data_IF_820409346125
#
_entry.id   IF_820409346125
#
_cell.length_a   1.000
_cell.length_b   1.000
_cell.length_c   1.000
_cell.angle_alpha   90.00
_cell.angle_beta   90.00
_cell.angle_gamma   90.00
#
_symmetry.space_group_name_H-M   'P 1'
#
loop_
_entity.id
_entity.type
_entity.pdbx_description
1 polymer ?
#
# COMPACT_ATOMS: atom_id res chain seq x y z
N UNK A 1 3.06 5.13 19.39
CA UNK A 1 3.78 3.95 18.82
C UNK A 1 3.99 3.05 20.49
N UNK A 2 3.86 2.32 20.35
CA UNK A 2 4.04 0.92 21.69
C UNK A 2 5.81 0.98 21.63
N UNK A 3 6.14 1.62 22.43
CA UNK A 3 8.28 0.84 22.20
C UNK A 3 8.35 -0.28 22.81
N UNK A 4 7.70 -0.68 23.74
CA UNK A 4 8.14 -2.37 24.16
C UNK A 4 7.87 -3.46 23.21
N UNK A 5 7.11 -3.22 22.60
CA UNK A 5 7.05 -3.85 21.00
C UNK A 5 7.99 -3.83 19.82
N UNK A 6 8.53 -2.85 19.57
CA UNK A 6 9.55 -2.48 18.93
C UNK A 6 10.81 -3.23 19.76
N UNK A 7 10.86 -3.11 21.12
CA UNK A 7 12.10 -3.30 21.62
C UNK A 7 12.13 -5.25 21.23
N UNK A 8 11.01 -5.58 21.88
CA UNK A 8 10.98 -7.01 21.67
C UNK A 8 11.42 -7.47 20.05
N UNK A 9 11.01 -6.73 18.96
CA UNK A 9 10.80 -7.56 17.63
C UNK A 9 12.58 -7.50 17.17
N UNK A 10 12.91 -6.32 17.36
CA UNK A 10 14.39 -6.26 17.91
C UNK A 10 15.56 -7.57 17.81
N UNK A 11 15.22 -7.68 19.17
CA UNK A 11 16.19 -8.57 19.98
C UNK A 11 15.69 -10.22 19.45
N UNK A 12 14.47 -10.43 19.22
CA UNK A 12 14.47 -11.52 18.41
C UNK A 12 14.67 -11.68 17.37
N UNK A 13 14.72 -10.58 15.99
CA UNK A 13 15.28 -10.14 14.94
C UNK A 13 13.90 -10.83 14.57
N UNK A 14 13.12 -11.21 14.70
CA UNK A 14 11.86 -11.05 14.29
C UNK A 14 11.08 -9.98 13.03
N UNK A 15 10.80 -10.54 11.90
CA UNK A 15 9.88 -9.20 10.90
C UNK A 15 8.95 -9.31 10.86
N UNK A 16 8.40 -8.13 11.23
CA UNK A 16 6.74 -7.42 11.39
C UNK A 16 5.58 -8.01 9.76
N UNK A 17 4.50 -8.71 10.64
CA UNK A 17 4.05 -9.20 9.33
C UNK A 17 2.94 -8.16 9.39
N UNK A 18 2.40 -8.07 7.69
CA UNK A 18 1.15 -6.76 7.68
C UNK A 18 0.23 -6.35 8.79
N UNK A 19 0.01 -7.48 8.95
CA UNK A 19 -1.36 -7.71 10.51
C UNK A 19 -0.79 -7.10 11.65
N UNK A 20 0.41 -7.62 11.81
CA UNK A 20 1.02 -6.94 13.43
C UNK A 20 1.61 -5.79 12.99
N UNK A 21 1.64 -4.90 12.13
CA UNK A 21 1.45 -3.28 11.80
C UNK A 21 0.16 -2.44 11.79
N UNK A 22 -0.97 -3.50 11.72
CA UNK A 22 -2.16 -2.34 11.68
C UNK A 22 -2.44 -2.72 13.29
N UNK A 23 -2.23 -3.68 13.63
CA UNK A 23 -2.47 -3.94 15.50
C UNK A 23 -2.29 -2.69 16.35
N UNK A 24 -0.75 -2.71 15.97
CA UNK A 24 0.03 -1.49 16.52
C UNK A 24 -0.03 -0.36 16.61
N UNK A 25 -0.45 0.16 15.12
CA UNK A 25 -1.08 1.28 15.06
C UNK A 25 -2.65 1.42 15.62
N UNK A 26 -3.27 0.68 16.13
CA UNK A 26 -4.47 0.30 16.31
C UNK A 26 -4.89 1.23 17.99
N UNK A 27 -3.74 1.20 18.70
CA UNK A 27 -3.85 0.89 19.99
C UNK A 27 -4.23 -0.07 20.93
N UNK A 28 -3.97 -1.20 20.15
CA UNK A 28 -4.92 -2.81 20.63
C UNK A 28 -3.91 -3.47 21.50
N UNK A 29 -2.52 -3.06 21.16
CA UNK A 29 -1.53 -3.36 21.91
C UNK A 29 -0.32 -2.72 23.25
N UNK A 30 -1.07 -2.85 24.45
CA UNK A 30 -0.30 -1.77 25.46
C UNK A 30 0.06 -3.17 26.71
N UNK A 31 -0.10 -4.06 26.33
CA UNK A 31 0.49 -5.06 27.36
C UNK A 31 1.24 -5.91 26.35
N UNK A 32 2.44 -5.46 26.30
CA UNK A 32 3.88 -6.63 26.27
C UNK A 32 4.32 -6.60 27.67
N UNK A 33 4.19 -7.96 28.26
CA UNK A 33 5.24 -8.41 29.57
C UNK A 33 6.39 -8.79 28.63
N UNK A 34 7.42 -8.23 29.36
CA UNK A 34 8.92 -8.84 28.96
C UNK A 34 9.22 -9.84 30.06
N UNK A 35 8.86 -10.91 30.10
CA UNK A 35 10.08 -11.99 31.33
C UNK A 35 10.94 -12.96 30.47
N UNK A 36 11.95 -12.67 31.33
CA UNK A 36 13.34 -13.15 30.51
C UNK A 36 13.70 -13.24 28.64
N UNK A 37 13.75 -14.26 28.22
CA UNK A 37 13.68 -14.67 26.74
C UNK A 37 12.53 -15.31 26.47
N UNK A 38 11.33 -14.74 26.58
CA UNK A 38 10.31 -15.03 26.34
C UNK A 38 9.09 -13.25 26.27
N UNK A 39 9.08 -12.88 24.97
CA UNK A 39 7.85 -12.48 24.80
C UNK A 39 6.30 -12.95 24.45
N UNK A 40 5.69 -12.52 25.35
CA UNK A 40 4.22 -13.24 25.90
C UNK A 40 3.32 -12.03 24.99
N UNK A 41 2.76 -12.47 23.39
CA UNK A 41 1.50 -11.17 22.88
C UNK A 41 0.27 -11.95 23.37
N UNK A 42 -0.36 -11.12 23.44
CA UNK A 42 -1.67 -11.29 23.72
C UNK A 42 -2.37 -12.60 23.38
N UNK A 43 -3.23 -13.45 23.85
CA UNK A 43 -4.39 -14.54 22.94
C UNK A 43 -4.85 -14.11 21.60
N UNK A 44 -4.21 -14.31 20.66
CA UNK A 44 -5.80 -14.34 19.55
C UNK A 44 -4.24 -15.61 18.71
N UNK A 45 -4.68 -16.30 17.79
CA UNK A 45 -4.34 -17.41 17.35
C UNK A 45 -2.75 -17.47 17.47
N UNK A 46 -1.92 -18.73 16.93
CA UNK A 46 -0.59 -18.50 17.34
C UNK A 46 0.04 -17.99 15.77
N UNK A 47 0.56 -17.00 15.48
CA UNK A 47 0.89 -16.04 14.57
C UNK A 47 1.86 -17.17 14.21
N UNK A 48 2.10 -17.79 13.01
CA UNK A 48 3.59 -18.71 13.30
C UNK A 48 4.45 -17.39 12.38
N UNK A 49 5.37 -17.11 13.44
CA UNK A 49 6.51 -16.91 13.72
C UNK A 49 7.57 -17.27 12.64
N UNK A 50 7.83 -17.47 11.56
CA UNK A 50 9.25 -18.78 10.69
C UNK A 50 10.41 -18.16 11.53
N UNK A 51 10.85 -18.78 12.11
CA UNK A 51 12.27 -18.57 12.23
C UNK A 51 13.34 -18.31 10.82
N UNK A 52 14.39 -17.68 10.55
CA UNK A 52 15.14 -18.06 9.05
C UNK A 52 16.20 -19.05 9.29
N UNK A 53 16.35 -20.28 8.97
CA UNK A 53 16.78 -21.27 8.99
C UNK A 53 17.82 -20.89 8.74
N UNK A 54 18.78 -21.07 9.91
CA UNK A 54 20.41 -21.04 10.14
C UNK A 54 21.12 -21.40 9.06
N UNK A 55 21.54 -20.99 8.01
CA UNK A 55 22.58 -21.55 7.32
C UNK A 55 24.04 -21.62 7.87
N UNK A 56 24.43 -23.14 8.06
CA UNK A 56 25.65 -23.22 8.12
C UNK A 56 26.82 -22.36 7.09
N UNK A 57 27.94 -22.08 7.37
CA UNK A 57 28.89 -21.54 6.25
C UNK A 57 29.39 -22.42 5.48
N UNK A 58 29.43 -23.34 4.56
CA UNK A 58 30.09 -24.28 3.53
C UNK A 58 30.03 -23.37 2.34
N UNK A 59 31.57 -23.09 1.93
CA UNK A 59 32.43 -22.92 1.29
C UNK A 59 31.56 -21.86 0.00
N UNK A 60 32.43 -20.89 0.42
CA UNK A 60 32.03 -19.42 -0.65
C UNK A 60 31.32 -20.19 -2.48
N UNK A 61 30.12 -20.29 -2.57
CA UNK A 61 29.82 -20.09 -3.90
C UNK A 61 30.08 -18.89 -4.98
N UNK A 62 30.71 -18.74 -5.50
CA UNK A 62 30.79 -17.78 -7.09
C UNK A 62 29.35 -16.85 -6.63
N UNK A 63 29.54 -15.95 -6.48
CA UNK A 63 28.94 -14.84 -5.96
C UNK A 63 28.39 -14.51 -7.87
N UNK A 64 27.38 -15.07 -8.61
CA UNK A 64 26.82 -14.77 -9.94
C UNK A 64 25.68 -13.67 -8.80
N UNK A 65 25.88 -12.41 -8.62
CA UNK A 65 25.45 -11.52 -8.98
C UNK A 65 24.34 -11.37 -10.03
N UNK A 66 23.39 -12.21 -9.93
CA UNK A 66 21.90 -12.03 -11.21
C UNK A 66 22.12 -10.04 -11.07
N UNK A 67 22.95 -10.14 -11.43
CA UNK A 67 22.24 -8.18 -11.90
C UNK A 67 21.01 -8.38 -12.61
N UNK A 68 19.97 -7.87 -11.43
CA UNK A 68 18.40 -8.50 -12.06
C UNK A 68 18.77 -6.96 -12.37
N UNK A 69 18.50 -6.47 -13.90
CA UNK A 69 17.87 -5.71 -14.31
C UNK A 69 16.70 -5.01 -14.08
N UNK A 70 16.20 -4.45 -12.92
CA UNK A 70 14.93 -3.66 -12.39
C UNK A 70 15.38 -2.45 -12.79
N UNK A 71 14.98 -2.37 -14.09
CA UNK A 71 14.80 -0.81 -15.13
C UNK A 71 13.78 -0.12 -14.11
N UNK A 72 14.25 0.75 -13.03
CA UNK A 72 13.19 1.57 -12.62
C UNK A 72 12.33 2.78 -13.31
N UNK A 73 12.43 2.72 -14.48
CA UNK A 73 11.70 2.80 -15.56
C UNK A 73 10.41 2.88 -16.04
N UNK A 74 9.63 3.39 -14.85
CA UNK A 74 8.16 3.60 -15.01
C UNK A 74 7.49 4.48 -16.01
N UNK A 75 7.72 5.12 -16.96
CA UNK A 75 7.30 6.50 -17.74
C UNK A 75 5.96 5.56 -18.57
N UNK A 76 6.59 4.63 -19.11
CA UNK A 76 5.12 3.82 -19.90
C UNK A 76 4.27 2.92 -19.45
N UNK A 77 4.73 3.12 -17.62
CA UNK A 77 3.62 2.29 -16.81
C UNK A 77 2.16 2.90 -16.46
N UNK A 78 1.23 2.47 -17.01
CA UNK A 78 -0.16 2.58 -16.24
C UNK A 78 -0.56 1.74 -15.35
N UNK A 79 -1.38 2.15 -14.25
CA UNK A 79 -1.65 0.88 -13.64
C UNK A 79 -3.35 0.38 -14.63
N UNK A 80 -3.86 -0.80 -13.76
CA UNK A 80 -5.34 -1.61 -14.60
C UNK A 80 -5.86 -1.54 -13.61
N UNK A 81 -7.61 -1.63 -14.05
CA UNK A 81 -8.58 -2.57 -13.01
C UNK A 81 -8.71 -1.00 -12.38
N UNK A 82 -8.40 -0.07 -12.84
CA UNK A 82 -8.74 1.35 -11.54
C UNK A 82 -10.58 0.88 -11.54
N UNK A 83 -11.07 1.06 -10.49
CA UNK A 83 -12.63 1.02 -10.03
C UNK A 83 -12.69 2.33 -9.27
N UNK A 84 -13.84 2.99 -8.72
CA UNK A 84 -14.25 4.03 -8.22
C UNK A 84 -15.49 3.48 -7.32
N UNK A 85 -15.60 3.45 -6.12
CA UNK A 85 -17.07 2.86 -5.35
C UNK A 85 -17.52 4.15 -4.82
N UNK A 86 -18.26 4.86 -4.86
CA UNK A 86 -19.26 5.12 -3.18
C UNK A 86 -19.97 4.41 -2.47
N UNK A 87 -18.76 4.86 -1.20
CA UNK A 87 -19.24 4.24 -0.14
C UNK A 87 -19.97 4.53 1.09
N UNK A 88 -19.74 5.96 1.58
CA UNK A 88 -20.79 6.79 2.23
C UNK A 88 -20.44 8.49 2.59
N UNK A 89 -21.53 8.94 2.65
CA UNK A 89 -21.17 10.42 2.83
C UNK A 89 -20.34 10.90 1.74
N UNK A 90 -19.11 11.41 2.28
CA UNK A 90 -18.18 11.77 0.85
C UNK A 90 -17.35 11.01 0.28
N UNK A 91 -17.23 9.43 1.18
CA UNK A 91 -16.18 8.77 0.98
C UNK A 91 -16.18 7.65 -0.39
N UNK A 92 -15.31 7.62 -1.27
CA UNK A 92 -14.68 6.77 -2.58
C UNK A 92 -13.74 6.05 -2.31
N UNK A 93 -14.06 4.92 -2.07
CA UNK A 93 -13.42 4.05 -2.33
C UNK A 93 -12.88 3.90 -3.86
N UNK A 94 -11.14 3.86 -4.42
CA UNK A 94 -10.64 3.97 -5.45
C UNK A 94 -9.63 2.85 -5.28
N UNK A 95 -9.47 1.73 -6.21
CA UNK A 95 -8.35 0.64 -6.22
C UNK A 95 -8.07 0.34 -7.78
N UNK A 96 -7.29 -0.55 -7.73
CA UNK A 96 -6.21 -0.49 -8.86
C UNK A 96 -5.54 -1.48 -8.70
N UNK A 97 -4.79 -2.13 -9.99
CA UNK A 97 -3.12 -3.25 -9.88
C UNK A 97 -2.16 -2.80 -11.13
N UNK A 98 -1.25 -3.28 -10.15
CA UNK A 98 -0.31 -3.13 -11.29
C UNK A 98 -0.16 -3.75 -12.60
N UNK A 99 0.48 -3.16 -13.53
CA UNK A 99 0.47 -4.97 -14.73
C UNK A 99 1.48 -6.10 -14.25
N UNK A 100 1.27 -7.02 -14.54
CA UNK A 100 1.51 -8.30 -14.09
C UNK A 100 3.19 -8.42 -14.80
N UNK A 101 4.08 -7.68 -15.28
CA UNK A 101 4.90 -7.33 -15.74
C UNK A 101 6.17 -6.40 -14.63
N UNK A 102 5.46 -5.68 -13.88
CA UNK A 102 6.08 -4.44 -13.21
C UNK A 102 5.92 -4.89 -11.90
N UNK A 103 7.26 -5.31 -11.28
CA UNK A 103 7.46 -5.29 -9.94
C UNK A 103 6.49 -4.28 -8.69
N UNK A 104 6.34 -4.79 -7.45
CA UNK A 104 5.33 -4.18 -6.76
C UNK A 104 6.95 -2.77 -6.28
N UNK A 105 7.89 -3.56 -6.00
CA UNK A 105 9.43 -2.63 -5.60
C UNK A 105 9.89 -1.30 -6.87
N UNK A 106 9.23 -1.83 -8.17
CA UNK A 106 9.42 -0.53 -8.94
C UNK A 106 8.33 0.74 -8.52
N UNK A 107 7.86 1.15 -7.85
CA UNK A 107 7.21 2.07 -7.41
C UNK A 107 6.84 2.21 -5.90
N UNK A 108 7.14 3.68 -5.49
CA UNK A 108 7.16 4.14 -4.88
C UNK A 108 5.70 4.25 -3.92
N UNK A 109 5.00 4.58 -5.03
CA UNK A 109 3.62 5.41 -4.48
C UNK A 109 2.76 5.96 -5.92
N UNK A 110 1.60 5.98 -5.72
CA UNK A 110 1.04 6.49 -6.77
C UNK A 110 0.42 8.41 -6.74
N UNK A 111 0.17 8.83 -7.94
CA UNK A 111 -0.53 10.00 -7.94
C UNK A 111 -2.32 10.05 -8.04
N UNK A 112 -3.05 10.05 -7.26
CA UNK A 112 -4.71 10.10 -7.58
C UNK A 112 -5.22 11.48 -8.29
N UNK A 113 -5.68 11.59 -9.32
CA UNK A 113 -5.67 12.70 -10.31
C UNK A 113 -7.37 12.54 -10.76
N UNK A 114 -7.87 13.98 -10.01
CA UNK A 114 -9.31 13.68 -9.81
C UNK A 114 -10.23 15.23 -10.54
N UNK A 115 -11.03 15.77 -10.93
CA UNK A 115 -11.60 16.65 -10.99
C UNK A 115 -13.39 16.47 -11.05
N UNK A 116 -13.72 17.66 -10.66
CA UNK A 116 -15.29 17.76 -10.67
C UNK A 116 -15.98 18.07 -11.84
N UNK A 117 -16.68 17.13 -12.62
CA UNK A 117 -17.48 17.58 -13.94
C UNK A 117 -18.70 18.58 -13.63
N UNK A 118 -18.60 19.19 -14.25
CA UNK A 118 -19.65 20.61 -14.35
C UNK A 118 -20.15 20.35 -15.77
N UNK A 119 -21.46 20.80 -16.05
CA UNK A 119 -22.80 20.59 -16.73
C UNK A 119 -21.48 20.89 -18.12
N UNK A 120 -20.98 22.01 -18.34
CA UNK A 120 -20.46 22.47 -19.61
C UNK A 120 -18.51 22.22 -19.44
N UNK A 121 -18.33 21.86 -18.42
CA UNK A 121 -16.42 22.31 -18.09
C UNK A 121 -16.16 21.26 -16.83
N UNK A 122 -15.08 20.85 -16.77
CA UNK A 122 -14.13 20.16 -15.73
C UNK A 122 -13.98 21.23 -14.74
N UNK A 123 -13.69 20.80 -13.61
CA UNK A 123 -12.90 21.67 -12.82
C UNK A 123 -11.29 21.84 -12.72
N UNK A 124 -10.05 22.48 -12.40
CA UNK A 124 -8.74 22.09 -12.46
C UNK A 124 -8.87 21.18 -11.72
N UNK A 125 -7.73 19.55 -11.69
CA UNK A 125 -7.39 18.46 -11.53
C UNK A 125 -6.84 18.59 -10.07
N UNK A 126 -7.63 17.91 -8.91
CA UNK A 126 -6.75 18.13 -7.79
C UNK A 126 -5.47 16.45 -7.83
N UNK A 127 -4.96 16.60 -7.45
CA UNK A 127 -3.20 15.48 -6.94
C UNK A 127 -3.68 15.59 -5.76
N UNK A 128 -3.47 14.00 -5.62
CA UNK A 128 -3.57 13.48 -4.09
C UNK A 128 -1.92 12.48 -3.82
N UNK A 129 -0.88 12.30 -3.38
CA UNK A 129 -0.19 11.71 -3.25
C UNK A 129 -0.44 10.62 -2.26
N UNK A 130 -0.08 9.19 -2.87
CA UNK A 130 -0.91 8.06 -1.90
C UNK A 130 0.27 7.19 -2.16
N UNK A 131 0.77 6.50 -0.61
CA UNK A 131 1.95 5.59 -0.53
C UNK A 131 1.35 4.57 -0.14
N UNK A 132 1.15 3.58 -0.51
CA UNK A 132 -0.27 2.28 0.14
C UNK A 132 0.85 1.27 -0.64
N UNK A 133 0.30 -0.11 -0.08
CA UNK A 133 0.88 -1.35 -0.67
C UNK A 133 -0.31 -2.30 -0.78
N UNK A 134 -0.27 -3.03 -2.00
CA UNK A 134 -0.94 -4.32 -2.73
C UNK A 134 -1.49 -5.00 -1.17
N UNK A 135 -2.91 -5.58 -1.35
CA UNK A 135 -3.20 -6.48 -0.55
C UNK A 135 -2.99 -7.99 -0.95
N UNK A 136 -3.00 -9.10 -0.44
CA UNK A 136 -3.01 -10.50 -0.74
C UNK A 136 -3.13 -10.75 -2.19
N UNK A 137 -4.35 -10.48 -2.85
CA UNK A 137 -5.08 -9.98 -4.45
C UNK A 137 -4.15 -9.40 -5.22
N UNK A 138 -2.89 -8.67 -5.02
CA UNK A 138 -2.42 -7.36 -5.51
C UNK A 138 -2.86 -6.31 -5.73
N UNK A 139 -4.61 -6.02 -5.18
CA UNK A 139 -4.94 -4.67 -5.03
C UNK A 139 -4.16 -4.11 -4.33
N UNK A 140 -4.27 -2.44 -4.73
CA UNK A 140 -3.94 -1.45 -4.36
C UNK A 140 -4.98 -0.51 -4.12
N UNK A 141 -5.03 0.73 -2.92
CA UNK A 141 -6.34 1.27 -2.74
C UNK A 141 -6.19 2.26 -2.06
N UNK A 142 -7.18 3.45 -1.97
CA UNK A 142 -7.25 4.72 -1.03
C UNK A 142 -8.68 4.98 -0.81
N UNK A 143 -8.80 5.68 0.00
CA UNK A 143 -10.17 5.77 0.19
C UNK A 143 -10.38 7.86 -0.05
N UNK A 144 -10.89 8.67 -1.41
CA UNK A 144 -11.27 9.76 -0.89
C UNK A 144 -12.32 10.90 -0.54
N UNK A 145 -12.13 11.73 0.04
CA UNK A 145 -13.34 12.59 0.36
C UNK A 145 -13.71 13.76 -0.34
N UNK A 146 -14.79 13.49 -1.38
CA UNK A 146 -15.16 14.30 -2.10
C UNK A 146 -16.30 14.64 -1.58
N UNK A 147 -16.66 16.52 -2.41
CA UNK A 147 -18.08 16.31 -2.18
C UNK A 147 -18.89 16.02 -3.19
N UNK A 148 -20.20 16.35 -2.01
CA UNK A 148 -21.16 15.44 -2.54
C UNK A 148 -22.01 16.41 -3.36
N UNK A 149 -23.00 15.78 -3.94
CA UNK A 149 -23.69 15.67 -5.05
C UNK A 149 -23.09 16.50 -6.38
N UNK A 150 -21.54 15.51 -6.45
CA UNK A 150 -20.81 15.61 -7.72
C UNK A 150 -20.33 14.80 -8.18
N UNK A 151 -20.33 14.62 -9.79
CA UNK A 151 -19.69 13.70 -10.41
C UNK A 151 -18.01 13.98 -10.43
N UNK A 152 -17.31 13.04 -10.69
CA UNK A 152 -15.99 12.95 -10.68
C UNK A 152 -15.15 12.60 -11.81
N UNK A 153 -14.51 12.98 -12.61
CA UNK A 153 -13.30 12.23 -13.02
C UNK A 153 -12.38 11.38 -11.86
N UNK A 154 -11.66 10.71 -12.17
CA UNK A 154 -10.35 9.90 -11.52
C UNK A 154 -9.79 9.38 -12.43
N UNK A 155 -8.66 9.36 -11.95
CA UNK A 155 -7.18 8.60 -12.66
C UNK A 155 -6.00 8.86 -12.09
N UNK A 156 -5.64 7.53 -12.27
CA UNK A 156 -4.20 7.15 -11.35
C UNK A 156 -2.85 6.95 -12.16
N UNK A 157 -2.12 7.54 -11.71
CA UNK A 157 -0.67 6.96 -11.82
C UNK A 157 0.49 6.59 -11.39
N UNK A 158 1.41 5.96 -11.47
CA UNK A 158 2.27 4.93 -10.29
C UNK A 158 3.34 6.49 -10.66
N UNK A 159 4.32 7.08 -9.23
CA UNK A 159 5.41 7.36 -9.07
C UNK A 159 6.82 6.62 -8.41
N UNK A 160 7.74 6.91 -9.24
CA UNK A 160 9.35 6.63 -7.91
C UNK A 160 10.16 7.68 -8.30
N UNK A 161 11.10 7.50 -7.44
CA UNK A 161 12.42 8.44 -7.70
C UNK A 161 13.27 8.50 -8.75
N UNK A 162 12.72 8.12 -10.03
CA UNK A 162 12.76 8.42 -11.66
C UNK A 162 11.94 9.21 -12.09
N UNK A 163 10.79 8.88 -11.89
CA UNK A 163 10.06 9.86 -12.41
C UNK A 163 8.17 9.50 -11.97
N UNK A 164 7.34 9.43 -12.68
CA UNK A 164 5.98 9.55 -12.88
C UNK A 164 5.99 8.59 -14.21
N UNK A 165 4.79 7.32 -14.06
CA UNK A 165 4.19 6.99 -15.24
C UNK A 165 2.87 7.30 -16.12
N UNK A 166 2.67 6.46 -16.50
CA UNK A 166 1.49 7.10 -17.71
C UNK A 166 -0.01 6.68 -16.63
N UNK A 167 -0.94 7.98 -17.38
CA UNK A 167 -2.50 8.07 -15.76
C UNK A 167 -2.90 6.69 -17.13
N UNK A 168 -3.75 5.98 -15.83
CA UNK A 168 -4.86 4.91 -16.19
C UNK A 168 -6.14 6.07 -16.92
N UNK A 169 -6.56 4.79 -18.01
CA UNK A 169 -7.76 4.99 -18.07
C UNK A 169 -8.60 6.05 -17.40
N UNK A 170 -9.95 7.01 -17.68
CA UNK A 170 -10.23 7.68 -16.38
C UNK A 170 -11.81 7.14 -15.89
N UNK A 171 -12.43 6.99 -14.80
CA UNK A 171 -13.25 6.07 -13.89
C UNK A 171 -14.20 7.19 -13.26
N UNK A 172 -15.58 7.37 -13.82
CA UNK A 172 -16.20 8.53 -13.71
C UNK A 172 -17.08 8.12 -12.65
N UNK A 173 -17.42 8.69 -11.49
CA UNK A 173 -18.05 8.14 -10.08
C UNK A 173 -18.90 9.29 -9.66
N UNK A 174 -20.02 9.20 -9.42
CA UNK A 174 -21.04 10.04 -8.87
C UNK A 174 -21.01 10.19 -7.26
N UNK A 175 -21.06 11.42 -6.32
CA UNK A 175 -20.96 10.89 -4.98
C UNK A 175 -22.09 12.13 -4.62
N UNK A 176 -23.10 10.65 -4.19
CA UNK A 176 -24.23 11.47 -3.64
C UNK A 176 -24.29 12.04 -2.53
N UNK A 177 -23.76 12.16 -1.91
CA UNK A 177 -23.82 13.27 -0.14
C UNK A 177 -24.88 11.70 0.84
N UNK A 178 -25.36 10.61 0.46
CA UNK A 178 -26.91 9.79 1.01
C UNK A 178 -25.75 8.84 2.27
N UNK A 179 -26.19 8.58 3.28
CA UNK A 179 -25.82 7.54 4.39
C UNK A 179 -26.39 6.64 3.71
#
# INVERSE_FOLDING_TARGET
>A
IAPKAIECLNKFQCYESQTFRRNLYSNILNIVESRGNKCNLPQFETILMRRPPVLRPTSAPVKKEVEVNLTRDIANVAVENVNAEYVEGTKVFVSWTLPSDVTPAAVEGFKIIYNALKKASKSDDIVEDVSTVPDDDGLYSTTLTLKRTTRYEIKVKPYNGQGEGQESEPVFIYVSGKK
#
